data_IF_894574089452
#
_entry.id   IF_894574089452
#
_cell.length_a   1.000
_cell.length_b   1.000
_cell.length_c   1.000
_cell.angle_alpha   90.00
_cell.angle_beta   90.00
_cell.angle_gamma   90.00
#
_symmetry.space_group_name_H-M   'P 1'
#
loop_
_entity.id
_entity.type
_entity.pdbx_description
1 polymer ?
#
# COMPACT_ATOMS: atom_id res chain seq x y z
N UNK A 1 -17.97 13.51 -32.02
CA UNK A 1 -19.39 13.14 -31.49
C UNK A 1 -19.48 11.59 -32.25
N UNK A 2 -20.03 10.87 -32.98
CA UNK A 2 -20.56 10.02 -33.03
C UNK A 2 -20.11 8.65 -32.25
N UNK A 3 -18.76 8.74 -32.44
CA UNK A 3 -17.88 7.33 -31.62
C UNK A 3 -17.91 7.25 -30.14
N UNK A 4 -18.00 8.19 -29.41
CA UNK A 4 -18.08 8.67 -27.99
C UNK A 4 -20.01 8.22 -27.72
N UNK A 5 -20.55 9.32 -28.39
CA UNK A 5 -21.73 8.52 -28.36
C UNK A 5 -22.32 6.98 -28.74
N UNK A 6 -22.23 6.07 -29.51
CA UNK A 6 -21.69 4.97 -29.44
C UNK A 6 -21.09 3.76 -28.77
N UNK A 7 -19.98 4.61 -27.67
CA UNK A 7 -19.70 4.10 -26.55
C UNK A 7 -20.17 4.23 -25.21
N UNK A 8 -20.76 5.24 -25.08
CA UNK A 8 -21.72 5.82 -23.63
C UNK A 8 -22.40 4.82 -23.31
N UNK A 9 -21.57 4.42 -22.09
CA UNK A 9 -22.37 3.00 -21.14
C UNK A 9 -21.81 2.02 -21.07
N UNK A 10 -20.45 1.91 -22.63
CA UNK A 10 -19.98 0.59 -22.88
C UNK A 10 -18.74 1.00 -22.49
N UNK A 11 -18.11 2.20 -21.91
CA UNK A 11 -17.03 2.14 -22.03
C UNK A 11 -15.73 1.12 -21.23
N UNK A 12 -16.31 0.72 -19.97
CA UNK A 12 -15.46 -0.11 -19.12
C UNK A 12 -15.44 -1.19 -19.81
N UNK A 13 -16.36 -1.80 -20.75
CA UNK A 13 -16.63 -3.36 -21.55
C UNK A 13 -15.59 -3.07 -22.93
N UNK A 14 -15.40 -2.45 -23.36
CA UNK A 14 -14.70 -2.04 -24.47
C UNK A 14 -13.54 -1.63 -24.34
N UNK A 15 -12.13 -2.31 -24.91
CA UNK A 15 -10.60 -1.66 -25.34
C UNK A 15 -10.91 -0.60 -25.17
N UNK A 16 -10.39 0.63 -24.91
CA UNK A 16 -10.01 1.63 -25.69
C UNK A 16 -8.51 2.05 -25.05
N UNK A 17 -8.17 2.29 -26.20
CA UNK A 17 -6.45 2.66 -26.12
C UNK A 17 -6.23 3.83 -24.98
N UNK A 18 -5.01 3.85 -24.54
CA UNK A 18 -4.14 4.69 -23.21
C UNK A 18 -4.71 4.69 -22.11
N UNK A 19 -5.84 3.60 -21.52
CA UNK A 19 -6.16 3.67 -20.32
C UNK A 19 -5.79 2.73 -19.24
N UNK A 20 -4.37 3.24 -18.86
CA UNK A 20 -3.83 2.04 -18.28
C UNK A 20 -3.99 3.07 -16.91
N UNK A 21 -4.06 1.77 -15.64
CA UNK A 21 -4.45 2.29 -14.78
C UNK A 21 -2.98 2.70 -13.94
N UNK A 22 -1.83 2.21 -14.53
CA UNK A 22 -0.41 2.55 -14.37
C UNK A 22 -0.28 4.01 -15.02
N UNK A 23 -0.29 4.38 -15.77
CA UNK A 23 -0.42 6.09 -16.94
C UNK A 23 -1.37 6.38 -15.41
N UNK A 24 -2.61 6.07 -15.03
CA UNK A 24 -3.52 7.18 -14.19
C UNK A 24 -2.34 7.42 -12.78
N UNK A 25 -2.03 6.43 -12.37
CA UNK A 25 -1.13 6.65 -11.04
C UNK A 25 -0.08 7.45 -11.60
N UNK A 26 0.91 7.52 -12.41
CA UNK A 26 2.34 8.27 -12.37
C UNK A 26 1.42 9.68 -12.59
N UNK A 27 0.51 9.84 -12.99
CA UNK A 27 0.01 11.00 -13.32
C UNK A 27 -0.45 11.55 -11.65
N UNK A 28 -1.47 10.73 -11.39
CA UNK A 28 -1.90 11.36 -9.62
C UNK A 28 -0.65 11.43 -9.10
N UNK A 29 0.37 10.56 -9.13
CA UNK A 29 1.56 11.20 -8.49
C UNK A 29 2.18 12.23 -8.28
N UNK A 30 2.13 12.98 -9.43
CA UNK A 30 2.97 13.99 -9.74
C UNK A 30 2.06 15.36 -9.39
N UNK A 31 0.70 15.16 -8.78
CA UNK A 31 0.08 16.01 -7.93
C UNK A 31 0.15 16.29 -6.85
N UNK A 32 1.27 15.06 -6.27
CA UNK A 32 1.74 15.28 -5.10
C UNK A 32 3.44 16.02 -4.62
N UNK A 33 3.17 16.46 -3.50
CA UNK A 33 4.66 17.32 -3.11
C UNK A 33 5.95 16.16 -2.81
N UNK A 34 7.34 15.98 -3.39
CA UNK A 34 7.88 15.22 -3.09
C UNK A 34 7.80 14.58 -1.52
N UNK A 35 7.57 13.35 -0.99
CA UNK A 35 7.59 13.06 0.33
C UNK A 35 8.73 12.21 0.72
N UNK A 36 9.35 11.65 2.08
CA UNK A 36 9.67 10.75 2.43
C UNK A 36 8.67 9.46 2.78
N UNK A 37 8.47 8.23 2.27
CA UNK A 37 7.96 7.04 1.81
C UNK A 37 8.28 5.87 2.12
N UNK A 38 7.45 5.26 3.40
CA UNK A 38 8.08 3.97 3.95
C UNK A 38 6.80 3.06 2.84
N UNK A 39 7.53 1.92 2.70
CA UNK A 39 7.05 1.08 1.95
C UNK A 39 6.74 -0.34 2.65
N UNK A 40 5.83 -0.78 3.47
CA UNK A 40 6.16 -1.68 4.46
C UNK A 40 5.22 -2.99 3.56
N UNK A 41 6.25 -3.73 3.40
CA UNK A 41 6.22 -5.34 2.88
C UNK A 41 6.32 -5.18 1.35
N UNK A 42 7.55 -4.38 1.09
CA UNK A 42 7.60 -4.36 -0.13
C UNK A 42 7.48 -4.97 -1.61
N UNK A 43 7.69 -6.07 -0.76
CA UNK A 43 8.05 -7.28 -1.38
C UNK A 43 9.51 -7.11 -2.74
N UNK A 44 9.02 -7.32 -3.85
CA UNK A 44 9.52 -7.35 -5.30
C UNK A 44 10.07 -5.29 -5.96
N UNK A 45 9.26 -4.71 -5.05
CA UNK A 45 9.42 -3.37 -5.03
C UNK A 45 8.57 -2.56 -6.29
N UNK A 46 7.63 -3.45 -7.02
CA UNK A 46 7.34 -2.26 -8.00
C UNK A 46 6.39 -1.52 -8.18
N UNK A 47 5.73 -1.04 -6.64
CA UNK A 47 5.13 0.37 -6.10
C UNK A 47 6.23 0.71 -5.85
N UNK A 48 7.28 0.71 -4.88
CA UNK A 48 8.44 1.35 -4.35
C UNK A 48 9.07 1.86 -5.23
N UNK A 49 9.09 1.59 -6.71
CA UNK A 49 9.64 1.40 -8.20
C UNK A 49 8.93 3.02 -8.10
N UNK A 50 7.60 2.79 -8.77
CA UNK A 50 6.60 3.91 -8.97
C UNK A 50 6.52 4.64 -8.03
N UNK A 51 6.58 4.46 -6.79
CA UNK A 51 6.91 6.10 -5.81
C UNK A 51 7.85 6.53 -5.84
N UNK A 52 8.87 5.53 -6.07
CA UNK A 52 10.49 6.46 -6.15
C UNK A 52 10.51 7.65 -7.50
N UNK A 53 9.26 7.00 -8.13
CA UNK A 53 9.87 8.16 -9.62
C UNK A 53 9.20 10.12 -9.35
N UNK A 54 8.55 9.94 -7.90
CA UNK A 54 8.04 11.57 -7.80
C UNK A 54 8.55 11.60 -5.99
N UNK A 55 8.95 10.71 -5.59
CA UNK A 55 9.15 11.07 -3.83
C UNK A 55 10.27 11.41 -3.75
N UNK A 56 10.76 11.78 -2.58
CA UNK A 56 11.91 12.41 -2.16
C UNK A 56 13.11 11.38 -1.52
N UNK A 57 12.46 10.13 -1.36
CA UNK A 57 12.66 8.98 -0.64
C UNK A 57 11.50 7.97 -0.54
N UNK A 58 12.23 6.94 -1.22
CA UNK A 58 11.35 5.47 -0.56
C UNK A 58 12.02 4.86 0.73
N UNK A 59 11.81 4.37 1.48
CA UNK A 59 12.33 3.37 2.23
C UNK A 59 11.12 2.40 1.92
N UNK A 60 12.01 1.14 1.33
CA UNK A 60 11.07 -0.13 1.21
C UNK A 60 11.76 -1.44 2.62
N UNK A 61 10.58 -1.72 3.27
CA UNK A 61 10.85 -2.86 4.36
C UNK A 61 10.72 -4.24 3.83
N UNK A 62 11.14 -5.29 3.68
CA UNK A 62 10.69 -6.53 3.73
C UNK A 62 11.42 -7.52 4.67
N UNK A 63 10.45 -8.49 5.16
CA UNK A 63 11.52 -9.75 5.80
C UNK A 63 11.95 -10.55 5.14
N UNK A 64 11.94 -10.69 4.02
CA UNK A 64 12.53 -11.61 3.45
C UNK A 64 13.99 -11.23 2.60
N UNK A 65 15.21 -11.32 3.49
CA UNK A 65 16.15 -11.24 2.70
C UNK A 65 16.72 -11.39 1.32
N UNK A 66 16.02 -12.26 0.39
CA UNK A 66 15.41 -12.40 -1.06
C UNK A 66 14.68 -11.34 -1.74
N UNK A 67 13.88 -10.96 -0.94
CA UNK A 67 12.75 -9.78 -1.55
C UNK A 67 14.07 -8.76 -1.90
N UNK A 68 14.54 -8.33 -0.28
CA UNK A 68 15.58 -7.33 0.09
C UNK A 68 16.69 -6.92 -0.59
N UNK A 69 17.49 -8.31 -1.17
CA UNK A 69 18.41 -8.26 -2.30
C UNK A 69 17.40 -7.92 -3.59
N UNK A 70 17.18 -9.04 -4.15
CA UNK A 70 16.01 -8.80 -5.69
C UNK A 70 15.77 -7.01 -5.78
N UNK A 71 14.55 -6.73 -4.92
CA UNK A 71 14.24 -5.10 -5.22
C UNK A 71 15.75 -3.95 -4.94
N UNK A 72 16.76 -4.79 -4.11
CA UNK A 72 17.30 -3.49 -4.21
C UNK A 72 18.51 -3.60 -5.62
N UNK A 73 18.82 -4.79 -6.09
CA UNK A 73 19.15 -5.13 -7.40
C UNK A 73 18.65 -4.14 -8.27
N UNK A 74 17.14 -4.79 -8.33
CA UNK A 74 16.61 -3.90 -9.73
C UNK A 74 16.10 -2.44 -9.46
N UNK A 75 16.20 -1.66 -8.16
CA UNK A 75 16.17 -0.25 -8.15
C UNK A 75 17.39 0.23 -8.50
N UNK A 76 18.48 -0.76 -8.26
CA UNK A 76 19.49 0.12 -8.79
C UNK A 76 20.29 -0.27 -10.42
N UNK A 77 19.43 -1.05 -11.26
CA UNK A 77 19.81 -1.62 -12.17
C UNK A 77 18.97 -0.63 -13.47
N UNK A 78 17.55 -0.04 -12.45
CA UNK A 78 16.31 0.86 -12.89
C UNK A 78 17.29 2.68 -12.81
N UNK A 79 18.07 2.66 -11.81
CA UNK A 79 18.28 3.98 -11.82
C UNK A 79 18.05 4.64 -10.82
N UNK A 80 17.20 4.04 -9.65
CA UNK A 80 16.87 4.84 -8.73
C UNK A 80 18.03 4.83 -7.59
N UNK A 81 18.19 6.01 -7.35
CA UNK A 81 18.88 6.92 -6.27
C UNK A 81 18.45 6.64 -5.09
N UNK A 82 17.29 7.15 -4.96
CA UNK A 82 16.56 7.54 -4.04
C UNK A 82 15.06 6.57 -3.18
N UNK A 83 15.55 4.95 -3.80
CA UNK A 83 14.80 3.61 -3.52
C UNK A 83 15.74 2.77 -2.39
N UNK A 84 15.76 2.93 -0.93
CA UNK A 84 16.17 2.33 -0.26
C UNK A 84 16.04 0.78 0.30
N UNK A 85 16.04 -0.20 0.06
CA UNK A 85 15.75 -1.46 1.05
C UNK A 85 16.08 -1.82 2.03
N UNK A 86 15.29 -1.97 3.38
CA UNK A 86 16.19 -2.41 4.10
C UNK A 86 15.32 -3.53 4.73
N UNK A 87 16.03 -4.97 5.19
CA UNK A 87 15.85 -5.89 5.92
C UNK A 87 14.81 -5.51 7.14
N UNK A 88 13.96 -6.24 7.61
CA UNK A 88 12.94 -5.58 8.82
C UNK A 88 11.42 -6.42 8.76
N UNK A 89 10.93 -6.31 9.83
CA UNK A 89 9.64 -6.47 9.92
C UNK A 89 9.03 -5.23 10.14
N UNK A 90 7.45 -5.39 9.54
CA UNK A 90 6.82 -4.52 9.72
C UNK A 90 6.29 -4.41 10.72
N UNK A 91 6.21 -4.94 11.72
CA UNK A 91 5.76 -4.73 13.12
C UNK A 91 7.19 -4.26 13.91
N UNK A 92 8.37 -3.92 13.53
CA UNK A 92 9.29 -3.31 14.37
C UNK A 92 10.56 -2.57 13.38
N UNK A 93 9.64 -2.05 12.12
CA UNK A 93 10.73 -1.30 10.83
C UNK A 93 11.91 -0.85 11.27
N UNK A 94 13.18 -0.97 11.20
CA UNK A 94 14.41 -0.29 11.02
C UNK A 94 14.41 1.09 10.83
N UNK A 95 13.56 2.02 11.02
CA UNK A 95 13.10 3.35 10.82
C UNK A 95 12.98 4.30 11.90
N UNK A 96 13.54 5.43 11.98
CA UNK A 96 13.15 6.42 13.11
C UNK A 96 12.11 6.87 13.44
N UNK A 97 12.13 7.22 14.60
CA UNK A 97 11.13 8.03 14.87
C UNK A 97 10.53 8.87 14.48
N UNK A 98 9.26 9.57 13.81
CA UNK A 98 8.99 11.12 13.08
C UNK A 98 9.68 11.52 11.85
N UNK A 99 10.17 10.38 11.27
CA UNK A 99 11.20 10.21 10.01
C UNK A 99 10.45 10.51 8.45
N UNK A 100 9.03 9.68 8.63
CA UNK A 100 8.84 9.27 7.48
C UNK A 100 7.25 10.48 6.84
N UNK A 101 7.36 11.25 5.72
CA UNK A 101 6.07 11.74 5.90
C UNK A 101 4.30 10.77 5.39
N UNK A 102 4.66 9.41 4.88
CA UNK A 102 4.06 8.65 4.34
C UNK A 102 4.39 6.99 4.74
N UNK A 103 3.69 6.46 5.42
CA UNK A 103 3.37 5.01 5.95
C UNK A 103 2.41 4.37 4.73
N UNK A 104 2.70 3.35 4.24
CA UNK A 104 1.75 2.82 2.85
C UNK A 104 1.77 1.22 3.15
N UNK A 105 1.14 0.58 3.42
CA UNK A 105 1.24 -0.86 3.82
C UNK A 105 0.02 -1.04 2.22
N UNK A 106 0.88 -2.07 1.51
CA UNK A 106 -0.46 -2.48 0.17
C UNK A 106 0.19 -4.11 -0.55
N UNK A 107 -1.02 -4.64 0.54
CA UNK A 107 -1.10 -6.30 0.57
C UNK A 107 -0.52 -6.64 1.75
N UNK A 108 -0.02 -6.59 2.71
CA UNK A 108 0.90 -6.30 3.78
C UNK A 108 0.82 -6.94 5.04
N UNK A 109 -0.71 -6.16 5.39
CA UNK A 109 -1.12 -6.01 7.36
C UNK A 109 -1.53 -7.49 7.34
N UNK A 110 -2.23 -8.11 6.06
CA UNK A 110 -2.67 -9.62 6.60
C UNK A 110 -1.70 -11.00 6.88
N UNK A 111 -0.50 -10.17 6.58
CA UNK A 111 0.68 -10.90 6.77
C UNK A 111 1.20 -10.78 7.92
N UNK A 112 0.86 -10.01 8.83
CA UNK A 112 1.34 -9.96 10.04
C UNK A 112 0.91 -10.36 11.02
N UNK A 113 1.79 -11.36 11.97
CA UNK A 113 1.16 -11.63 13.11
C UNK A 113 0.52 -10.75 14.64
N UNK A 114 1.01 -9.93 14.18
CA UNK A 114 0.41 -9.02 15.15
C UNK A 114 -0.09 -7.63 14.46
N UNK A 115 -1.17 -7.52 13.77
CA UNK A 115 -1.05 -6.36 12.83
C UNK A 115 -1.48 -4.65 13.61
N UNK A 116 -2.01 -4.65 14.97
CA UNK A 116 -2.39 -4.01 15.50
C UNK A 116 -0.67 -3.30 16.33
N UNK A 117 0.09 -4.07 15.97
CA UNK A 117 1.90 -3.73 16.37
C UNK A 117 2.43 -2.97 14.93
N UNK A 118 2.04 -3.25 13.77
CA UNK A 118 2.59 -2.62 12.60
C UNK A 118 2.08 -1.82 12.44
N UNK A 119 0.80 -1.28 13.07
CA UNK A 119 -0.04 0.28 12.48
C UNK A 119 1.09 0.82 13.94
N UNK A 120 1.00 0.47 15.03
CA UNK A 120 1.86 1.40 15.94
C UNK A 120 3.31 1.60 15.85
N UNK A 121 3.99 0.87 14.99
CA UNK A 121 5.04 1.29 15.03
C UNK A 121 4.52 2.14 13.24
N UNK A 122 3.63 2.39 12.76
CA UNK A 122 3.78 3.12 11.26
C UNK A 122 3.46 4.42 12.03
N UNK A 123 2.48 4.74 13.17
CA UNK A 123 2.64 5.87 13.87
C UNK A 123 3.74 6.22 14.72
N UNK A 124 4.28 5.33 14.69
CA UNK A 124 6.27 5.47 15.72
C UNK A 124 6.86 6.58 14.89
N UNK A 125 7.00 5.63 13.43
CA UNK A 125 8.27 6.76 12.32
C UNK A 125 7.10 7.84 11.41
N UNK A 126 6.09 8.15 11.22
CA UNK A 126 5.39 9.44 10.74
C UNK A 126 5.98 10.36 11.77
N UNK A 127 6.30 11.47 11.07
CA UNK A 127 6.08 12.86 11.62
C UNK A 127 4.47 13.15 12.05
N UNK A 128 4.58 14.87 12.82
CA UNK A 128 3.43 14.99 12.71
C UNK A 128 2.90 15.52 11.71
N UNK A 129 1.33 15.05 11.28
CA UNK A 129 1.20 15.61 10.04
C UNK A 129 1.47 14.46 9.04
N UNK A 130 1.75 13.51 9.40
CA UNK A 130 1.99 12.36 8.16
C UNK A 130 0.80 11.18 8.64
N UNK A 131 0.47 10.87 7.41
CA UNK A 131 -0.19 9.67 6.95
C UNK A 131 -0.15 8.41 6.71
N UNK A 132 -0.96 7.73 7.07
CA UNK A 132 -0.67 5.98 7.15
C UNK A 132 -2.08 5.69 5.72
N UNK A 133 -1.86 4.60 4.72
CA UNK A 133 -2.61 4.36 3.72
C UNK A 133 -2.32 2.94 3.86
N UNK A 134 -3.50 1.93 4.01
CA UNK A 134 -3.42 0.56 3.73
C UNK A 134 -4.20 0.28 3.55
N UNK A 135 -3.81 -0.68 1.94
CA UNK A 135 -4.21 -1.39 1.04
C UNK A 135 -4.54 -2.55 1.27
N UNK A 136 -5.78 -3.30 1.92
CA UNK A 136 -5.40 -4.63 1.71
C UNK A 136 -6.89 -5.33 2.19
N UNK A 137 -7.06 -6.81 2.08
CA UNK A 137 -8.10 -7.54 1.76
C UNK A 137 -9.28 -7.03 2.46
N UNK A 138 -10.55 -6.67 2.02
CA UNK A 138 -11.28 -7.09 3.21
C UNK A 138 -11.96 -8.53 3.57
N UNK A 139 -12.43 -8.20 4.66
CA UNK A 139 -12.70 -9.91 5.01
C UNK A 139 -13.15 -10.76 4.59
N UNK A 140 -12.53 -11.98 4.40
CA UNK A 140 -13.37 -13.54 3.68
C UNK A 140 -13.32 -14.71 4.28
N UNK A 141 -14.51 -15.66 3.70
CA UNK A 141 -14.30 -17.19 4.24
C UNK A 141 -13.48 -17.79 3.52
N UNK A 142 -12.42 -17.42 2.48
CA UNK A 142 -12.04 -17.98 1.42
C UNK A 142 -10.32 -18.58 2.30
N UNK A 143 -11.01 -19.72 3.47
CA UNK A 143 -9.58 -20.41 4.06
C UNK A 143 -8.33 -21.22 3.62
N UNK A 144 -8.81 -21.47 2.09
CA UNK A 144 -7.53 -21.89 1.28
C UNK A 144 -6.47 -20.85 1.27
N UNK A 145 -6.72 -19.41 1.56
CA UNK A 145 -5.73 -18.27 1.19
C UNK A 145 -4.62 -18.12 1.93
N UNK A 146 -4.53 -19.28 3.31
CA UNK A 146 -4.07 -19.54 4.74
C UNK A 146 -2.72 -20.39 3.64
N UNK A 147 -3.04 -21.07 2.70
CA UNK A 147 -2.14 -22.34 2.23
C UNK A 147 -1.71 -21.86 1.04
N UNK A 148 -2.64 -21.26 0.02
CA UNK A 148 -2.03 -21.15 -0.92
C UNK A 148 -0.69 -19.81 -0.86
N UNK A 149 -1.52 -18.42 -0.52
CA UNK A 149 -0.69 -17.36 -0.57
C UNK A 149 -0.21 -17.06 0.61
N UNK A 150 -0.47 -17.77 2.08
CA UNK A 150 0.76 -17.63 3.43
C UNK A 150 -0.17 -15.97 3.89
N UNK A 151 -1.48 -15.97 3.77
CA UNK A 151 -2.07 -15.85 4.67
C UNK A 151 -2.19 -15.61 5.92
N UNK A 152 -2.07 -14.96 7.05
CA UNK A 152 -2.01 -15.18 8.36
C UNK A 152 -3.92 -14.58 8.88
N UNK A 153 -4.21 -13.47 8.48
CA UNK A 153 -5.76 -13.07 8.67
C UNK A 153 -6.30 -12.84 7.22
N UNK A 154 -7.49 -13.45 7.35
CA UNK A 154 -8.55 -13.49 5.66
C UNK A 154 -9.02 -12.43 5.67
N UNK A 155 -8.13 -11.37 5.75
CA UNK A 155 -8.58 -9.89 5.50
C UNK A 155 -9.07 -9.28 7.08
N UNK A 156 -9.77 -7.81 6.64
CA UNK A 156 -9.87 -6.87 8.03
C UNK A 156 -11.48 -6.37 7.36
N UNK A 157 -12.02 -6.36 8.45
CA UNK A 157 -13.34 -5.59 8.33
C UNK A 157 -12.95 -4.40 8.23
N UNK A 158 -14.13 -3.33 7.94
CA UNK A 158 -13.94 -2.07 8.32
C UNK A 158 -13.56 -1.04 9.89
N UNK A 159 -14.95 -1.80 10.35
CA UNK A 159 -15.01 -1.97 12.27
C UNK A 159 -13.50 -2.03 12.23
N UNK A 160 -12.98 -3.32 12.26
CA UNK A 160 -11.85 -4.03 12.79
C UNK A 160 -10.21 -2.63 12.03
N UNK A 161 -9.89 -2.12 10.88
CA UNK A 161 -9.50 -1.09 10.62
C UNK A 161 -9.42 0.07 11.31
N UNK A 162 -10.90 0.82 11.22
CA UNK A 162 -10.97 1.49 12.18
C UNK A 162 -10.45 2.09 13.37
N UNK A 163 -10.91 0.78 14.29
CA UNK A 163 -10.65 0.79 15.45
C UNK A 163 -9.26 0.54 16.10
N UNK A 164 -8.19 -0.07 14.87
CA UNK A 164 -7.04 0.11 15.30
C UNK A 164 -5.88 1.26 14.44
N UNK A 165 -6.50 2.02 13.99
CA UNK A 165 -6.24 3.32 13.61
C UNK A 165 -6.89 4.26 15.05
N UNK A 166 -7.82 4.12 15.26
CA UNK A 166 -8.57 5.25 16.89
C UNK A 166 -7.45 4.91 17.95
N UNK A 167 -7.25 3.66 18.24
CA UNK A 167 -6.40 3.13 19.00
C UNK A 167 -4.72 3.44 19.32
N UNK A 168 -4.32 3.61 17.99
CA UNK A 168 -3.14 4.41 18.10
C UNK A 168 -3.39 5.55 18.48
N UNK A 169 -4.02 6.22 17.65
CA UNK A 169 -4.37 7.81 17.97
C UNK A 169 -4.19 8.26 16.40
N UNK A 170 -4.15 7.79 15.38
CA UNK A 170 -4.64 8.77 14.25
C UNK A 170 -6.03 9.60 14.04
N UNK A 171 -6.09 10.81 13.50
CA UNK A 171 -6.95 11.23 13.44
C UNK A 171 -7.72 11.01 12.06
N UNK A 172 -8.79 11.72 12.19
CA UNK A 172 -9.59 11.59 10.53
C UNK A 172 -9.96 9.92 10.00
N UNK A 173 -10.01 8.61 10.47
CA UNK A 173 -9.61 7.34 9.88
C UNK A 173 -10.56 7.41 9.20
N UNK A 174 -10.59 6.99 7.97
CA UNK A 174 -11.55 6.85 6.94
C UNK A 174 -11.04 5.35 6.15
N UNK A 175 -12.31 4.43 6.15
CA UNK A 175 -12.27 3.29 6.00
C UNK A 175 -13.74 2.63 4.75
N UNK A 176 -13.16 2.71 3.59
CA UNK A 176 -14.41 2.02 2.66
C UNK A 176 -13.42 0.97 1.72
N UNK A 177 -14.70 0.16 1.16
CA UNK A 177 -14.34 -1.08 0.11
C UNK A 177 -13.71 -0.06 -1.54
N UNK A 178 -12.69 -0.24 -1.91
CA UNK A 178 -12.47 0.42 -2.92
C UNK A 178 -12.13 -0.14 -4.64
N UNK A 179 -12.36 -1.42 -4.28
CA UNK A 179 -12.16 -2.56 -5.49
C UNK A 179 -13.08 -3.77 -5.56
N UNK A 180 -13.27 -4.74 -6.64
CA UNK A 180 -13.85 -6.21 -6.26
C UNK A 180 -13.54 -6.89 -7.36
N UNK A 181 -12.67 -7.75 -7.11
CA UNK A 181 -12.27 -8.09 -8.12
C UNK A 181 -13.15 -9.12 -9.13
N UNK A 182 -13.04 -9.30 -10.56
CA UNK A 182 -14.21 -10.42 -11.10
C UNK A 182 -13.71 -11.65 -11.00
N UNK A 183 -13.01 -12.27 -11.05
CA UNK A 183 -12.31 -13.53 -10.32
C UNK A 183 -12.28 -14.05 -9.52
N UNK A 184 -13.26 -14.83 -8.93
CA UNK A 184 -13.35 -15.90 -7.88
C UNK A 184 -12.24 -15.95 -7.40
N UNK A 185 -12.38 -16.10 -5.80
CA UNK A 185 -13.50 -16.04 -4.82
C UNK A 185 -14.01 -14.61 -4.76
N UNK A 186 -13.69 -13.86 -5.84
CA UNK A 186 -14.39 -12.22 -5.77
C UNK A 186 -13.51 -11.22 -4.44
N UNK A 187 -12.63 -11.27 -4.16
CA UNK A 187 -11.46 -10.78 -3.08
C UNK A 187 -12.43 -9.27 -3.10
N UNK A 188 -12.20 -8.54 -2.40
CA UNK A 188 -13.06 -6.98 -2.37
C UNK A 188 -10.82 -6.26 -1.52
N UNK A 189 -10.72 -5.26 -2.15
CA UNK A 189 -10.01 -4.80 -1.62
C UNK A 189 -10.58 -3.09 -0.59
N UNK A 190 -9.78 -3.66 0.56
CA UNK A 190 -10.16 -2.22 1.85
C UNK A 190 -9.08 -0.79 1.58
N UNK A 191 -9.62 0.33 1.65
CA UNK A 191 -8.98 1.58 1.84
C UNK A 191 -8.68 1.91 3.30
N UNK A 192 -7.56 2.16 4.42
CA UNK A 192 -7.95 2.87 4.96
C UNK A 192 -6.97 3.77 5.28
N UNK A 193 -7.22 5.08 5.77
CA UNK A 193 -6.00 6.28 6.24
C UNK A 193 -6.55 6.92 7.23
N UNK A 194 -5.36 7.86 8.24
CA UNK A 194 -5.13 8.42 8.93
C UNK A 194 -4.28 9.06 8.95
N UNK A 195 -4.41 10.65 9.81
CA UNK A 195 -3.18 11.24 10.14
C UNK A 195 -2.71 11.35 11.67
N UNK A 196 -1.23 11.67 11.59
CA UNK A 196 -1.00 11.64 13.34
C UNK A 196 -1.29 13.15 13.06
N UNK A 197 -1.59 12.97 14.55
CA UNK A 197 -1.78 14.46 14.86
C UNK A 197 -0.46 15.08 15.19
N UNK A 198 -0.51 16.79 14.90
CA UNK A 198 0.34 16.99 15.89
C UNK A 198 1.04 17.62 17.00
#
# INVERSE_FOLDING_TARGET
>A
ADYFDKLAGKFGRTYVPGRSWQALAHGLLRLMPPMVIADMGAGEGTLSQLLARTAKQVIAIDNSPKMVEYGARIAKENGFSNLEYRLGDIEEPPIEAGSVDVVLFSQALHHAARPQRAVESAFRILKPGGRILILDLASHTYEQAKELYAHVWLGFSGVELHAMLEKVGFRDPEVSVVAREQQAPNFQTILATGIKGG
#
